data_IF_252857714789
#
_entry.id   IF_252857714789
#
_cell.length_a   1.000
_cell.length_b   1.000
_cell.length_c   1.000
_cell.angle_alpha   90.00
_cell.angle_beta   90.00
_cell.angle_gamma   90.00
#
_symmetry.space_group_name_H-M   'P 1'
#
loop_
_entity.id
_entity.type
_entity.pdbx_description
1 polymer ?
#
# COMPACT_ATOMS: atom_id res chain seq x y z
N UNK A 1 32.79 1.02 -34.57
CA UNK A 1 31.28 0.98 -33.84
C UNK A 1 31.33 0.52 -33.05
N UNK A 2 31.38 0.44 -31.72
CA UNK A 2 31.09 -0.17 -30.21
C UNK A 2 29.75 0.69 -29.80
N UNK A 3 28.92 -0.13 -29.65
CA UNK A 3 27.58 0.12 -28.93
C UNK A 3 27.57 -0.13 -27.60
N UNK A 4 27.74 0.90 -26.83
CA UNK A 4 27.55 0.68 -25.37
C UNK A 4 26.04 0.95 -24.99
N UNK A 5 25.60 -1.10 -24.35
CA UNK A 5 24.65 -1.09 -23.96
C UNK A 5 24.25 -0.26 -22.54
N UNK A 6 23.33 0.46 -22.40
CA UNK A 6 23.14 1.16 -21.29
C UNK A 6 23.23 -0.11 -20.34
N UNK A 7 23.68 -0.31 -19.20
CA UNK A 7 24.09 -1.45 -17.99
C UNK A 7 22.80 -0.65 -17.18
N UNK A 8 21.54 -1.81 -17.02
CA UNK A 8 20.45 -1.74 -16.37
C UNK A 8 21.13 -0.70 -14.79
N UNK A 9 21.17 0.02 -14.26
CA UNK A 9 21.89 0.55 -13.16
C UNK A 9 20.33 0.01 -12.40
N UNK A 10 21.07 -0.83 -11.26
CA UNK A 10 20.24 -1.77 -10.08
C UNK A 10 19.73 0.30 -9.35
N UNK A 11 18.21 0.03 -8.93
CA UNK A 11 17.88 1.76 -7.82
C UNK A 11 18.70 1.57 -6.69
N UNK A 12 19.61 2.76 -6.14
CA UNK A 12 20.40 2.98 -5.18
C UNK A 12 19.06 3.04 -4.26
N UNK A 13 19.79 2.61 -3.00
CA UNK A 13 18.87 2.89 -1.61
C UNK A 13 18.17 3.77 -1.43
N UNK A 14 18.35 5.17 -2.03
CA UNK A 14 17.72 6.04 -1.85
C UNK A 14 16.64 6.52 -2.57
N UNK A 15 16.88 6.07 -3.73
CA UNK A 15 15.42 5.46 -4.89
C UNK A 15 14.57 4.63 -4.21
N UNK A 16 14.84 3.48 -3.38
CA UNK A 16 13.84 2.52 -3.02
C UNK A 16 12.90 3.28 -2.05
N UNK A 17 13.38 4.43 -1.24
CA UNK A 17 12.80 4.53 -0.21
C UNK A 17 11.26 5.24 -0.35
N UNK A 18 11.03 6.17 -1.36
CA UNK A 18 9.68 6.52 -1.52
C UNK A 18 8.83 5.34 -2.10
N UNK A 19 9.67 4.48 -3.00
CA UNK A 19 8.49 3.05 -3.16
C UNK A 19 8.02 2.21 -2.54
N UNK A 20 8.71 2.27 -0.99
CA UNK A 20 8.45 1.65 -0.05
C UNK A 20 7.72 2.05 0.58
N UNK A 21 7.59 3.29 0.79
CA UNK A 21 7.14 3.96 1.85
C UNK A 21 5.50 4.23 0.91
N UNK A 22 5.55 4.34 -0.04
CA UNK A 22 4.49 4.65 -0.92
C UNK A 22 3.59 3.30 -1.14
N UNK A 23 4.19 2.07 -0.67
CA UNK A 23 3.51 0.79 -0.84
C UNK A 23 2.79 0.22 0.53
N UNK A 24 3.82 0.81 1.35
CA UNK A 24 3.28 0.43 2.64
C UNK A 24 1.96 1.07 2.49
N UNK A 25 2.06 3.12 2.70
CA UNK A 25 0.83 3.49 2.60
C UNK A 25 -0.03 3.20 1.85
N UNK A 26 0.06 2.62 0.89
CA UNK A 26 -1.08 2.41 -0.02
C UNK A 26 -2.06 1.02 0.78
N UNK A 27 -0.85 0.13 0.79
CA UNK A 27 -1.46 -1.30 1.14
C UNK A 27 -2.11 -0.96 2.59
N UNK A 28 -1.66 -0.01 3.42
CA UNK A 28 -2.85 -0.23 4.99
C UNK A 28 -3.81 0.81 4.96
N UNK A 29 -3.89 1.65 4.32
CA UNK A 29 -4.99 2.29 3.61
C UNK A 29 -6.08 1.22 3.20
N UNK A 30 -5.80 0.58 2.22
CA UNK A 30 -6.41 -0.35 1.21
C UNK A 30 -6.88 -1.53 2.57
N UNK A 31 -5.71 -1.73 3.51
CA UNK A 31 -6.41 -3.03 4.29
C UNK A 31 -7.33 -2.41 5.53
N UNK A 32 -6.80 -0.97 6.17
CA UNK A 32 -7.92 -0.56 7.00
C UNK A 32 -9.27 0.02 6.09
N UNK A 33 -9.72 -0.20 4.96
CA UNK A 33 -10.75 -0.12 3.81
C UNK A 33 -11.55 -1.59 3.65
N UNK A 34 -10.69 -2.72 3.98
CA UNK A 34 -11.62 -3.92 3.52
C UNK A 34 -11.58 -4.54 4.87
N UNK A 35 -11.22 -4.42 5.99
CA UNK A 35 -11.41 -4.60 7.44
C UNK A 35 -12.77 -3.96 7.43
N UNK A 36 -12.96 -2.23 7.17
CA UNK A 36 -13.88 -1.49 8.00
C UNK A 36 -15.63 -2.52 6.72
N UNK A 37 -15.12 -2.95 5.51
CA UNK A 37 -16.03 -3.38 4.85
C UNK A 37 -16.50 -5.01 5.84
N UNK A 38 -15.84 -5.23 5.83
CA UNK A 38 -15.74 -6.84 6.24
C UNK A 38 -16.80 -6.54 7.55
N UNK A 39 -16.32 -5.97 8.23
CA UNK A 39 -17.08 -5.69 9.44
C UNK A 39 -18.78 -5.89 8.85
N UNK A 40 -19.18 -5.18 8.09
CA UNK A 40 -20.57 -5.44 7.23
C UNK A 40 -20.47 -6.16 6.45
N UNK A 41 -20.21 -7.28 6.35
CA UNK A 41 -19.75 -8.00 5.01
C UNK A 41 -21.60 -8.60 4.61
N UNK A 42 -22.27 -8.81 5.37
CA UNK A 42 -23.62 -9.05 5.16
C UNK A 42 -24.53 -8.80 4.42
N UNK A 43 -24.11 -6.87 4.43
CA UNK A 43 -25.19 -5.70 3.99
C UNK A 43 -23.92 -5.13 2.50
N UNK A 44 -22.72 -5.50 2.40
CA UNK A 44 -21.88 -5.26 1.57
C UNK A 44 -22.46 -5.55 0.16
N UNK A 45 -22.64 -4.54 -0.64
CA UNK A 45 -22.81 -4.75 -2.52
C UNK A 45 -21.34 -5.46 -2.59
N UNK A 46 -20.95 -6.51 -3.57
CA UNK A 46 -19.90 -6.57 -4.11
C UNK A 46 -18.96 -5.62 -4.92
N UNK A 47 -19.86 -4.62 -5.32
CA UNK A 47 -19.84 -4.24 -6.26
C UNK A 47 -19.19 -2.56 -5.40
N UNK A 48 -19.90 -2.18 -4.18
CA UNK A 48 -19.11 -1.24 -3.31
C UNK A 48 -17.90 -1.87 -2.63
N UNK A 49 -17.30 -2.56 -2.38
CA UNK A 49 -16.13 -3.22 -2.04
C UNK A 49 -15.37 -2.79 -2.82
N UNK A 50 -15.13 -3.20 -4.39
CA UNK A 50 -14.49 -2.72 -5.32
C UNK A 50 -13.80 -1.48 -5.30
N UNK A 51 -15.18 -0.33 -5.43
CA UNK A 51 -14.92 1.21 -5.89
C UNK A 51 -14.90 1.85 -4.28
N UNK A 52 -14.93 1.13 -3.08
CA UNK A 52 -14.38 1.57 -2.08
C UNK A 52 -12.60 1.37 -1.53
N UNK A 53 -12.17 0.15 -2.29
CA UNK A 53 -11.12 -0.13 -2.33
C UNK A 53 -9.92 0.35 -3.46
N UNK A 54 -10.91 0.86 -4.34
CA UNK A 54 -10.17 1.93 -5.82
C UNK A 54 -9.78 3.06 -5.06
N UNK A 55 -11.51 4.07 -5.07
CA UNK A 55 -10.99 5.15 -4.06
C UNK A 55 -9.99 5.76 -3.19
N UNK A 56 -9.87 4.72 -2.25
CA UNK A 56 -9.17 4.70 -1.08
C UNK A 56 -7.45 4.05 -1.56
N UNK A 57 -7.28 3.09 -2.77
CA UNK A 57 -6.08 3.75 -2.86
C UNK A 57 -5.72 4.60 -4.16
N UNK A 58 -6.19 4.90 -4.86
CA UNK A 58 -6.09 6.60 -6.13
C UNK A 58 -6.01 7.75 -4.52
N UNK A 59 -6.87 7.93 -3.87
CA UNK A 59 -6.71 8.80 -2.65
C UNK A 59 -5.48 8.73 -2.19
N UNK A 60 -5.16 7.52 -1.44
CA UNK A 60 -4.04 7.60 -0.68
C UNK A 60 -2.71 7.89 -1.62
N UNK A 61 -2.91 7.26 -2.68
CA UNK A 61 -1.47 7.41 -3.83
C UNK A 61 -1.66 8.84 -4.23
N UNK A 62 -2.45 10.05 -4.76
CA UNK A 62 -3.22 11.18 -5.23
C UNK A 62 -2.22 12.01 -3.62
N UNK A 63 -2.79 11.35 -2.44
CA UNK A 63 -1.97 12.07 -1.17
C UNK A 63 -0.70 11.95 -0.93
N UNK A 64 -0.14 11.29 -1.69
CA UNK A 64 1.70 10.80 -1.74
C UNK A 64 1.96 11.41 -2.06
N UNK A 65 1.66 11.41 -3.85
CA UNK A 65 2.15 12.49 -4.63
C UNK A 65 2.14 14.01 -4.51
N UNK A 66 0.62 14.61 -3.94
CA UNK A 66 0.75 15.45 -3.21
C UNK A 66 1.75 16.37 -2.13
N UNK A 67 1.58 14.97 -1.34
CA UNK A 67 2.80 15.09 -0.06
C UNK A 67 4.31 15.18 -0.81
N UNK A 68 4.84 14.65 -1.68
CA UNK A 68 5.81 14.65 -2.71
C UNK A 68 6.00 16.17 -3.40
N UNK A 69 5.15 16.78 -3.73
CA UNK A 69 5.13 17.99 -4.44
C UNK A 69 5.53 18.94 -3.32
N UNK A 70 4.71 18.87 -2.31
CA UNK A 70 5.38 19.86 -0.99
C UNK A 70 6.67 19.70 -0.32
N UNK A 71 6.69 18.65 -0.52
CA UNK A 71 8.32 18.20 0.07
C UNK A 71 9.10 18.63 -0.98
N UNK A 72 8.95 18.55 -2.21
CA UNK A 72 9.85 19.12 -3.02
C UNK A 72 10.20 20.84 -3.22
N UNK A 73 8.49 21.53 -3.02
CA UNK A 73 8.50 22.67 -2.76
C UNK A 73 8.87 22.74 -1.76
N UNK A 74 9.18 22.96 -0.52
CA UNK A 74 9.79 23.37 0.88
C UNK A 74 11.21 22.94 1.21
N UNK A 75 11.78 22.06 0.00
CA UNK A 75 13.40 21.72 0.18
C UNK A 75 14.08 22.91 -1.22
N UNK A 76 13.28 23.07 -2.22
CA UNK A 76 13.84 23.61 -3.40
C UNK A 76 13.27 24.93 -3.99
N UNK A 77 12.05 25.45 -2.71
CA UNK A 77 11.45 26.79 -3.41
C UNK A 77 10.65 26.87 -4.45
N UNK A 78 11.21 26.12 -5.58
CA UNK A 78 10.17 25.62 -6.91
C UNK A 78 8.85 24.68 -6.89
N UNK A 79 8.32 24.87 -7.73
CA UNK A 79 7.69 23.50 -8.37
C UNK A 79 8.77 22.31 -9.11
N UNK A 80 8.15 20.68 -9.24
CA UNK A 80 9.05 19.90 -9.86
C UNK A 80 9.14 20.08 -11.24
N UNK A 81 10.30 19.64 -12.16
CA UNK A 81 10.13 20.04 -13.31
C UNK A 81 9.67 18.79 -13.78
N UNK A 82 8.70 18.66 -15.29
CA UNK A 82 8.18 17.54 -16.00
C UNK A 82 8.70 16.34 -15.81
N UNK A 83 10.06 16.27 -15.77
CA UNK A 83 11.08 14.74 -15.51
C UNK A 83 11.18 14.64 -14.03
N UNK A 84 10.73 15.28 -13.37
CA UNK A 84 11.18 15.04 -11.55
C UNK A 84 9.31 14.65 -11.83
N UNK A 85 8.33 15.65 -11.78
CA UNK A 85 7.09 15.21 -11.64
C UNK A 85 6.91 13.63 -12.24
N UNK A 86 7.22 13.11 -13.43
CA UNK A 86 6.97 11.74 -14.16
C UNK A 86 7.66 11.07 -13.12
N UNK A 87 8.61 11.09 -12.92
CA UNK A 87 9.07 10.24 -11.32
C UNK A 87 8.57 10.04 -10.34
N UNK A 88 7.81 11.51 -9.31
CA UNK A 88 6.73 11.41 -8.61
C UNK A 88 5.74 10.37 -8.80
N UNK A 89 5.25 10.68 -10.07
CA UNK A 89 3.75 9.90 -10.65
C UNK A 89 3.77 8.36 -10.49
N UNK A 90 5.28 7.87 -11.39
CA UNK A 90 6.12 6.26 -11.24
C UNK A 90 5.85 5.91 -9.72
N UNK A 91 6.60 6.34 -8.79
CA UNK A 91 6.36 5.85 -7.72
C UNK A 91 5.46 5.38 -6.82
N UNK A 92 4.37 6.73 -7.21
CA UNK A 92 3.02 6.60 -6.98
C UNK A 92 2.23 5.73 -7.38
N UNK A 93 1.94 5.44 -8.74
CA UNK A 93 1.38 4.64 -9.42
C UNK A 93 1.97 3.12 -9.04
N UNK A 94 3.14 3.12 -8.72
CA UNK A 94 3.82 2.08 -8.59
C UNK A 94 3.57 1.21 -7.25
N UNK A 95 2.86 2.19 -6.14
CA UNK A 95 2.03 1.47 -5.23
C UNK A 95 0.95 0.82 -5.22
N UNK A 96 -0.28 1.48 -6.44
CA UNK A 96 -1.39 1.20 -6.97
C UNK A 96 -0.98 -0.50 -7.55
N UNK A 97 0.22 -0.87 -7.74
CA UNK A 97 -0.05 -2.25 -8.17
C UNK A 97 -0.47 -3.29 -6.87
N UNK A 98 -0.11 -2.57 -5.50
CA UNK A 98 -0.88 -3.40 -4.37
C UNK A 98 -1.99 -4.17 -4.58
N UNK A 99 -2.79 -3.13 -4.60
CA UNK A 99 -3.99 -3.08 -4.57
C UNK A 99 -5.19 -4.00 -5.88
N UNK A 100 -3.77 -4.25 -6.61
CA UNK A 100 -4.65 -5.12 -8.47
C UNK A 100 -4.76 -6.42 -7.89
N UNK A 101 -4.26 -7.44 -7.27
CA UNK A 101 -4.66 -9.08 -6.91
C UNK A 101 -6.01 -9.17 -6.00
N UNK A 102 -6.38 -7.73 -5.13
CA UNK A 102 -7.42 -7.94 -4.19
C UNK A 102 -8.55 -7.00 -4.78
N UNK A 103 -8.60 -6.44 -6.32
CA UNK A 103 -9.47 -5.65 -7.01
C UNK A 103 -10.15 -7.09 -7.53
N UNK A 104 -9.17 -8.12 -8.36
CA UNK A 104 -9.49 -9.19 -8.88
C UNK A 104 -9.84 -10.11 -8.35
N UNK A 105 -9.79 -10.27 -7.38
CA UNK A 105 -10.42 -11.13 -6.16
C UNK A 105 -12.08 -10.61 -6.18
N UNK A 106 -11.80 -9.56 -5.45
CA UNK A 106 -13.68 -8.59 -5.05
C UNK A 106 -14.29 -8.34 -6.83
N UNK A 107 -13.85 -8.30 -7.77
CA UNK A 107 -14.35 -8.42 -8.99
C UNK A 107 -15.16 -10.26 -9.05
N UNK A 108 -14.28 -11.36 -8.48
CA UNK A 108 -15.04 -12.19 -8.71
C UNK A 108 -16.36 -12.30 -7.90
N UNK A 109 -16.47 -11.84 -6.93
CA UNK A 109 -17.04 -11.76 -6.12
C UNK A 109 -18.90 -10.81 -6.92
N UNK A 110 -18.39 -9.91 -7.27
CA UNK A 110 -19.14 -9.15 -8.12
C UNK A 110 -19.90 -9.82 -9.63
N UNK A 111 -19.04 -10.47 -10.39
CA UNK A 111 -19.16 -12.18 -11.35
C UNK A 111 -20.19 -12.83 -10.36
N UNK A 112 -20.63 -12.95 -9.19
CA UNK A 112 -21.07 -13.82 -8.71
C UNK A 112 -20.24 -15.38 -8.49
N UNK A 113 -18.91 -15.38 -8.87
CA UNK A 113 -18.30 -16.65 -8.60
C UNK A 113 -17.80 -17.07 -7.28
N UNK A 114 -17.97 -15.84 -5.79
CA UNK A 114 -17.30 -16.60 -4.75
C UNK A 114 -18.48 -15.88 -3.97
N UNK A 115 -19.01 -15.52 -2.70
CA UNK A 115 -19.48 -14.80 -2.31
C UNK A 115 -18.80 -13.67 -1.38
N UNK A 116 -19.15 -12.80 -1.13
CA UNK A 116 -18.82 -11.11 -0.93
C UNK A 116 -17.96 -11.36 0.47
N UNK A 117 -18.32 -12.07 1.27
CA UNK A 117 -17.56 -12.48 2.83
C UNK A 117 -15.69 -13.13 2.65
N UNK A 118 -16.22 -13.95 1.41
CA UNK A 118 -15.08 -14.94 0.96
C UNK A 118 -14.25 -14.33 0.11
N UNK A 119 -14.43 -13.04 -0.59
CA UNK A 119 -13.45 -11.97 -1.48
C UNK A 119 -12.74 -11.47 -0.12
N UNK A 120 -13.65 -10.64 0.48
CA UNK A 120 -13.25 -9.53 1.56
C UNK A 120 -12.02 -10.60 2.39
N UNK A 121 -12.71 -11.62 2.80
CA UNK A 121 -11.40 -12.08 3.59
C UNK A 121 -10.21 -12.68 2.94
N UNK A 122 -10.31 -12.67 1.20
CA UNK A 122 -8.91 -13.14 0.67
C UNK A 122 -8.39 -11.94 0.40
N UNK A 123 -8.93 -11.00 0.30
CA UNK A 123 -8.66 -10.01 -0.25
C UNK A 123 -7.51 -8.80 1.34
N UNK A 124 -8.43 -9.12 2.36
CA UNK A 124 -7.80 -8.81 3.50
C UNK A 124 -6.36 -9.27 3.71
N UNK A 125 -6.47 -11.14 3.36
CA UNK A 125 -4.82 -11.56 3.57
C UNK A 125 -4.39 -11.24 2.42
N UNK A 126 -4.50 -11.10 1.35
CA UNK A 126 -3.53 -10.26 0.27
C UNK A 126 -2.96 -9.41 0.92
N UNK A 127 -3.94 -8.49 1.23
CA UNK A 127 -3.29 -7.03 1.45
C UNK A 127 -2.16 -7.08 2.80
N UNK A 128 -2.54 -8.13 4.03
CA UNK A 128 -1.52 -8.46 5.00
C UNK A 128 -0.79 -8.72 4.87
N UNK A 129 -0.59 -10.42 3.99
CA UNK A 129 0.39 -10.58 3.48
C UNK A 129 1.55 -9.62 2.61
N UNK A 130 0.83 -8.62 1.55
CA UNK A 130 1.91 -7.64 0.92
C UNK A 130 2.57 -6.47 2.10
N UNK A 131 2.03 -6.45 3.03
CA UNK A 131 2.28 -5.31 3.64
C UNK A 131 3.24 -5.99 4.84
N UNK A 132 3.02 -7.33 4.78
CA UNK A 132 3.88 -7.93 5.44
C UNK A 132 5.17 -8.51 5.08
N UNK A 133 4.90 -8.63 3.91
CA UNK A 133 6.04 -9.13 2.72
C UNK A 133 6.92 -7.75 2.60
N UNK A 134 6.50 -7.00 2.82
CA UNK A 134 7.13 -5.41 2.09
C UNK A 134 7.84 -4.79 3.49
N UNK A 135 7.63 -5.21 4.59
CA UNK A 135 8.04 -5.12 5.73
C UNK A 135 8.86 -5.71 6.33
N UNK A 136 8.51 -6.96 5.61
CA UNK A 136 9.60 -8.39 6.00
C UNK A 136 11.20 -7.91 5.62
N UNK A 137 10.53 -7.76 4.21
CA UNK A 137 11.84 -7.16 3.38
C UNK A 137 12.79 -6.18 3.68
N UNK A 138 12.23 -5.27 4.34
CA UNK A 138 12.65 -4.05 4.42
C UNK A 138 13.39 -4.29 5.76
N UNK A 139 12.69 -5.00 6.79
CA UNK A 139 13.32 -5.14 8.13
C UNK A 139 14.61 -6.25 8.14
N UNK A 140 14.65 -7.59 7.21
CA UNK A 140 15.13 -8.81 7.39
C UNK A 140 16.47 -8.35 6.46
N UNK A 141 16.28 -7.38 5.40
CA UNK A 141 17.50 -6.45 4.62
C UNK A 141 18.42 -5.67 5.37
N UNK A 142 17.61 -5.25 6.15
CA UNK A 142 18.71 -4.13 7.27
C UNK A 142 19.77 -4.82 7.72
N UNK A 143 20.38 -4.26 8.13
CA UNK A 143 21.76 -4.59 8.89
C UNK A 143 21.75 -4.11 10.13
N UNK A 144 20.17 -3.82 10.75
CA UNK A 144 19.83 -3.57 12.03
C UNK A 144 20.11 -4.35 13.17
N UNK A 145 20.33 -3.93 14.34
CA UNK A 145 20.86 -4.89 15.56
C UNK A 145 19.76 -5.33 15.72
N UNK A 146 19.83 -6.51 16.55
CA UNK A 146 18.41 -7.51 16.55
C UNK A 146 17.45 -6.88 17.08
N UNK A 147 17.92 -6.21 18.27
CA UNK A 147 16.71 -5.36 19.41
C UNK A 147 15.90 -4.33 18.39
N UNK A 148 16.46 -3.38 17.55
CA UNK A 148 16.24 -3.07 16.29
C UNK A 148 14.38 -3.52 15.79
N UNK A 149 14.97 -4.84 15.19
CA UNK A 149 14.26 -5.54 14.25
C UNK A 149 13.08 -6.24 15.17
N UNK A 150 13.24 -6.28 16.61
CA UNK A 150 12.12 -6.39 17.85
C UNK A 150 11.27 -5.69 18.38
N UNK A 151 11.83 -4.40 18.14
CA UNK A 151 10.83 -3.33 18.01
C UNK A 151 10.32 -3.16 16.52
N UNK A 152 10.70 -3.47 15.97
CA UNK A 152 9.31 -3.05 14.35
C UNK A 152 9.31 -4.12 14.49
N UNK A 153 8.93 -5.26 14.85
CA UNK A 153 7.71 -6.40 15.22
C UNK A 153 6.98 -6.11 15.80
N UNK A 154 7.64 -5.73 17.07
CA UNK A 154 6.88 -5.49 18.43
C UNK A 154 5.59 -4.03 17.94
N UNK A 155 6.06 -3.54 17.09
CA UNK A 155 5.37 -2.15 16.62
C UNK A 155 4.15 -2.63 15.48
N UNK A 156 4.53 -3.64 14.85
CA UNK A 156 3.39 -3.91 13.89
C UNK A 156 2.57 -4.73 14.99
N UNK A 157 3.45 -5.20 15.52
CA UNK A 157 2.02 -6.35 16.33
C UNK A 157 1.19 -5.43 17.11
N UNK A 158 1.67 -4.32 17.91
CA UNK A 158 0.82 -3.54 18.46
C UNK A 158 -0.29 -2.56 17.17
N UNK A 159 0.33 -2.31 16.30
CA UNK A 159 -0.31 -1.87 15.48
C UNK A 159 -1.55 -2.22 15.01
N UNK A 160 -1.45 -4.03 14.56
CA UNK A 160 -2.16 -4.59 14.10
C UNK A 160 -3.45 -5.21 15.28
N UNK A 161 -3.06 -5.24 16.80
CA UNK A 161 -3.90 -4.97 18.32
C UNK A 161 -4.84 -3.71 18.04
N UNK A 162 -4.43 -2.55 17.65
CA UNK A 162 -5.08 -1.21 17.47
C UNK A 162 -5.77 -1.37 16.77
N UNK A 163 -5.33 -2.04 15.58
CA UNK A 163 -6.69 -2.21 14.80
C UNK A 163 -7.80 -2.89 14.72
N UNK A 164 -7.36 -4.37 15.71
CA UNK A 164 -8.41 -4.96 16.31
C UNK A 164 -9.21 -4.37 17.08
N UNK A 165 -8.55 -3.77 18.07
CA UNK A 165 -9.34 -2.61 19.26
C UNK A 165 -9.85 -1.68 18.28
N UNK A 166 -9.81 -0.60 17.68
CA UNK A 166 -10.89 0.18 17.05
C UNK A 166 -12.06 -0.53 15.92
N UNK A 167 -11.48 -1.33 15.72
CA UNK A 167 -12.64 -2.42 15.63
C UNK A 167 -13.82 -2.32 16.37
N UNK A 168 -13.35 -3.69 17.38
CA UNK A 168 -14.24 -4.06 18.12
C UNK A 168 -14.90 -2.63 18.65
N UNK A 169 -14.33 -1.42 19.21
CA UNK A 169 -14.60 0.03 19.46
C UNK A 169 -15.52 0.33 18.76
N UNK A 170 -15.35 0.16 17.25
CA UNK A 170 -16.13 0.74 16.73
C UNK A 170 -17.79 0.13 16.28
N UNK A 171 -17.95 -0.62 16.78
CA UNK A 171 -19.33 -1.79 17.09
C UNK A 171 -18.79 -2.74 18.17
N UNK A 172 -18.86 -1.55 19.34
CA UNK A 172 -20.08 -1.58 20.56
C UNK A 172 -20.70 -0.59 20.87
#
# INVERSE_FOLDING_TARGET
>A
MTSTSPARQRPTPEQLVPYLKERVYVSFIGLAVLLGLNAHASDTEPLTAVTSLLIAAVGAGSAGLVSDIIAHLGVHGHLPKAAEFAGLVRVSSGALATVVLPVVVLVLAVVGWIPVETALAVAIAIMALTLGAVGYLAVFRSSLRWWAKLAVFFALLVFGLAVILVQLLAHG
#
